data_IF_058076013067
#
_entry.id   IF_058076013067
#
_cell.length_a   1.000
_cell.length_b   1.000
_cell.length_c   1.000
_cell.angle_alpha   90.00
_cell.angle_beta   90.00
_cell.angle_gamma   90.00
#
_symmetry.space_group_name_H-M   'P 1'
#
loop_
_entity.id
_entity.type
_entity.pdbx_description
1 polymer ?
#
# COMPACT_ATOMS: atom_id res chain seq x y z
N UNK A 1 -29.45 -13.73 -67.16
CA UNK A 1 -28.55 -14.55 -65.99
C UNK A 1 -27.67 -14.16 -65.44
N UNK A 2 -28.16 -13.71 -64.00
CA UNK A 2 -26.78 -12.93 -63.66
C UNK A 2 -25.55 -14.18 -63.48
N UNK A 3 -24.47 -14.05 -63.47
CA UNK A 3 -23.38 -15.38 -63.52
C UNK A 3 -23.06 -15.08 -61.83
N UNK A 4 -23.51 -16.15 -61.26
CA UNK A 4 -22.37 -15.85 -59.73
C UNK A 4 -21.01 -15.97 -60.01
N UNK A 5 -20.03 -15.25 -59.97
CA UNK A 5 -18.59 -15.72 -59.12
C UNK A 5 -18.70 -16.02 -57.61
N UNK A 6 -18.39 -17.34 -58.05
CA UNK A 6 -18.18 -18.03 -56.82
C UNK A 6 -16.82 -17.91 -55.83
N UNK A 7 -16.65 -17.49 -54.87
CA UNK A 7 -14.86 -17.30 -54.26
C UNK A 7 -14.63 -18.32 -54.41
N UNK A 8 -12.92 -18.59 -54.83
CA UNK A 8 -11.93 -19.43 -55.36
C UNK A 8 -11.69 -20.24 -53.89
N UNK A 9 -11.32 -21.51 -54.13
CA UNK A 9 -10.59 -22.25 -52.57
C UNK A 9 -9.65 -21.76 -51.81
N UNK A 10 -8.91 -21.31 -53.50
CA UNK A 10 -7.23 -20.67 -53.20
C UNK A 10 -7.20 -19.17 -53.03
N UNK A 11 -8.52 -18.43 -52.78
CA UNK A 11 -8.65 -17.22 -52.67
C UNK A 11 -8.49 -17.31 -50.96
N UNK A 12 -9.54 -17.81 -49.76
CA UNK A 12 -9.61 -18.61 -48.95
C UNK A 12 -8.55 -19.41 -47.92
N UNK A 13 -7.75 -20.04 -48.93
CA UNK A 13 -6.35 -20.29 -48.63
C UNK A 13 -5.38 -19.68 -47.90
N UNK A 14 -5.16 -18.50 -48.74
CA UNK A 14 -4.14 -17.73 -49.05
C UNK A 14 -4.82 -16.27 -47.75
N UNK A 15 -6.00 -16.26 -48.00
CA UNK A 15 -6.51 -15.48 -46.63
C UNK A 15 -6.17 -15.74 -45.43
N UNK A 16 -6.43 -16.99 -44.90
CA UNK A 16 -6.50 -17.55 -43.87
C UNK A 16 -4.42 -17.60 -43.44
N UNK A 17 -3.82 -18.16 -44.38
CA UNK A 17 -2.35 -17.99 -43.90
C UNK A 17 -1.72 -16.72 -44.20
N UNK A 18 -2.02 -15.70 -44.82
CA UNK A 18 -2.32 -14.25 -44.16
C UNK A 18 -2.07 -14.10 -42.89
N UNK A 19 -3.74 -14.20 -42.61
CA UNK A 19 -3.62 -13.62 -40.85
C UNK A 19 -3.17 -14.75 -40.22
N UNK A 20 -2.63 -16.11 -40.64
CA UNK A 20 -1.94 -17.03 -39.50
C UNK A 20 -0.12 -16.04 -39.40
N UNK A 21 0.38 -15.38 -40.13
CA UNK A 21 1.62 -14.96 -40.17
C UNK A 21 1.04 -13.89 -39.23
N UNK A 22 0.20 -13.15 -39.83
CA UNK A 22 0.08 -12.01 -38.64
C UNK A 22 0.02 -12.07 -37.32
N UNK A 23 -0.57 -13.01 -37.03
CA UNK A 23 -1.31 -13.57 -35.86
C UNK A 23 -0.64 -13.92 -34.80
N UNK A 24 0.90 -14.61 -35.24
CA UNK A 24 2.18 -14.64 -34.63
C UNK A 24 2.90 -13.87 -34.14
N UNK A 25 2.77 -12.61 -35.07
CA UNK A 25 3.85 -11.65 -34.88
C UNK A 25 2.81 -10.88 -33.69
N UNK A 26 2.06 -10.63 -34.09
CA UNK A 26 1.23 -9.41 -32.82
C UNK A 26 0.97 -9.94 -31.84
N UNK A 27 0.89 -11.22 -31.35
CA UNK A 27 0.31 -11.68 -30.14
C UNK A 27 1.56 -11.30 -29.00
N UNK A 28 2.99 -11.27 -29.61
CA UNK A 28 3.95 -11.13 -28.01
C UNK A 28 3.73 -9.96 -28.07
N UNK A 29 3.75 -8.70 -28.58
CA UNK A 29 3.40 -7.25 -28.63
C UNK A 29 2.42 -6.87 -27.85
N UNK A 30 1.14 -7.45 -28.32
CA UNK A 30 -0.12 -7.24 -27.76
C UNK A 30 -0.57 -7.74 -26.08
N UNK A 31 0.87 -8.89 -25.39
CA UNK A 31 0.78 -9.37 -24.52
C UNK A 31 1.44 -8.56 -23.65
N UNK A 32 2.42 -7.59 -23.86
CA UNK A 32 3.49 -6.36 -23.40
C UNK A 32 2.75 -5.35 -23.13
N UNK A 33 1.80 -4.59 -24.39
CA UNK A 33 1.17 -3.88 -24.14
C UNK A 33 0.02 -3.68 -22.69
N UNK A 34 -0.52 -5.47 -22.61
CA UNK A 34 -1.12 -5.80 -21.61
C UNK A 34 -0.36 -5.68 -20.29
N UNK A 35 0.36 -6.17 -20.33
CA UNK A 35 1.21 -5.94 -19.15
C UNK A 35 1.49 -4.96 -18.35
N UNK A 36 2.37 -3.73 -19.57
CA UNK A 36 2.38 -2.12 -19.38
C UNK A 36 1.24 -1.31 -18.55
N UNK A 37 0.40 -1.77 -19.71
CA UNK A 37 -1.37 -1.31 -19.26
C UNK A 37 -1.86 -0.77 -17.87
N UNK A 38 -1.22 -2.36 -17.45
CA UNK A 38 -1.83 -2.90 -16.01
C UNK A 38 -1.28 -2.58 -14.86
N UNK A 39 0.44 -2.28 -15.34
CA UNK A 39 1.57 -1.36 -14.47
C UNK A 39 1.08 -0.30 -14.50
N UNK A 40 0.91 0.53 -15.43
CA UNK A 40 0.25 1.95 -15.63
C UNK A 40 -0.79 2.25 -15.00
N UNK A 41 -1.84 1.37 -14.69
CA UNK A 41 -2.79 1.31 -14.06
C UNK A 41 -2.46 1.11 -12.26
N UNK A 42 -1.81 0.45 -11.90
CA UNK A 42 -1.17 0.04 -10.59
C UNK A 42 -0.48 1.58 -10.55
N UNK A 43 0.01 1.73 -10.79
CA UNK A 43 1.05 3.51 -10.60
C UNK A 43 -0.17 4.61 -10.43
N UNK A 44 -0.95 4.75 -11.36
CA UNK A 44 -1.80 5.32 -11.20
C UNK A 44 -3.00 5.48 -10.23
N UNK A 45 -3.02 4.11 -9.30
CA UNK A 45 -3.69 4.10 -8.22
C UNK A 45 -2.65 4.74 -6.97
N UNK A 46 -1.77 4.08 -7.42
CA UNK A 46 -0.91 5.12 -6.11
C UNK A 46 -1.01 5.78 -5.95
N UNK A 47 -1.62 7.00 -7.04
CA UNK A 47 -1.04 8.31 -6.98
C UNK A 47 -2.57 8.70 -6.75
N UNK A 48 -3.29 8.20 -6.85
CA UNK A 48 -4.95 8.48 -6.41
C UNK A 48 -5.10 8.26 -4.89
N UNK A 49 -4.28 7.20 -4.13
CA UNK A 49 -4.51 7.01 -3.06
C UNK A 49 -3.44 8.11 -2.29
N UNK A 50 -2.03 8.33 -2.92
CA UNK A 50 -1.17 9.19 -2.22
C UNK A 50 -2.33 10.62 -2.33
N UNK A 51 -2.93 11.20 -3.21
CA UNK A 51 -3.54 12.18 -3.37
C UNK A 51 -4.60 12.57 -2.46
N UNK A 52 -5.33 11.25 -2.62
CA UNK A 52 -6.57 11.43 -1.50
C UNK A 52 -6.03 11.30 0.10
N UNK A 53 -5.00 10.62 0.26
CA UNK A 53 -4.60 10.53 1.98
C UNK A 53 -3.79 12.20 2.19
N UNK A 54 -3.31 12.88 1.24
CA UNK A 54 -2.67 14.03 1.28
C UNK A 54 -4.05 14.99 1.47
N UNK A 55 -5.20 14.77 0.89
CA UNK A 55 -6.45 15.83 1.08
C UNK A 55 -7.13 15.61 2.56
N UNK A 56 -7.48 13.96 2.28
CA UNK A 56 -7.95 14.45 3.95
C UNK A 56 -6.88 14.50 5.23
N UNK A 57 -5.58 14.53 5.08
CA UNK A 57 -4.71 15.09 5.74
C UNK A 57 -4.61 16.85 6.11
N UNK A 58 -4.90 17.31 4.80
CA UNK A 58 -5.09 18.90 4.74
C UNK A 58 -7.00 19.01 5.36
N UNK A 59 -7.76 18.29 5.28
CA UNK A 59 -8.51 18.45 6.20
C UNK A 59 -8.58 17.97 7.60
N UNK A 60 -7.71 17.36 7.59
CA UNK A 60 -7.40 17.20 9.07
C UNK A 60 -6.69 17.75 10.35
N UNK A 61 -5.37 18.83 8.90
CA UNK A 61 -5.04 20.06 9.75
C UNK A 61 -5.95 21.27 10.27
N UNK A 62 -6.81 21.11 9.02
CA UNK A 62 -7.73 22.22 8.96
C UNK A 62 -9.02 22.18 10.45
N UNK A 63 -8.99 20.58 10.89
CA UNK A 63 -9.86 20.23 12.15
C UNK A 63 -9.04 20.26 13.57
N UNK A 64 -7.84 20.67 13.44
CA UNK A 64 -6.81 20.51 14.21
C UNK A 64 -6.49 18.99 14.48
N UNK A 65 -6.54 18.20 13.75
CA UNK A 65 -6.60 16.48 14.17
C UNK A 65 -5.49 15.89 13.78
N UNK A 66 -4.73 16.57 13.13
CA UNK A 66 -3.45 16.20 12.24
C UNK A 66 -2.23 15.71 13.56
N UNK A 67 -2.33 15.97 14.73
CA UNK A 67 -1.88 14.62 15.68
C UNK A 67 -2.80 13.73 16.22
N UNK A 68 -4.17 13.62 16.15
CA UNK A 68 -5.16 12.86 16.95
C UNK A 68 -4.49 11.49 16.57
N UNK A 69 -3.77 10.79 17.47
CA UNK A 69 -4.00 9.11 17.32
C UNK A 69 -4.68 8.44 16.55
N UNK A 70 -6.08 8.64 17.35
CA UNK A 70 -7.77 8.34 16.43
C UNK A 70 -8.37 9.05 16.47
N UNK A 71 -9.10 9.56 14.93
CA UNK A 71 -9.80 10.73 15.00
C UNK A 71 -11.04 10.15 13.78
N UNK A 72 -11.93 11.01 13.92
CA UNK A 72 -12.82 11.28 12.01
C UNK A 72 -12.95 12.49 11.52
N UNK A 73 -12.92 12.63 10.90
CA UNK A 73 -12.79 14.16 9.56
C UNK A 73 -13.80 13.66 8.97
N UNK A 74 -15.36 14.46 8.57
CA UNK A 74 -16.12 14.03 7.72
C UNK A 74 -16.45 12.61 7.56
N UNK A 75 -16.53 11.88 8.72
CA UNK A 75 -16.75 10.23 8.74
C UNK A 75 -15.51 9.43 8.06
N UNK A 76 -14.44 9.88 8.13
CA UNK A 76 -13.54 9.20 7.72
C UNK A 76 -12.53 8.78 8.71
N UNK A 77 -12.17 7.84 9.42
CA UNK A 77 -11.32 7.25 10.43
C UNK A 77 -9.91 7.55 9.78
N UNK A 78 -9.53 8.18 10.54
CA UNK A 78 -8.04 8.88 10.38
C UNK A 78 -7.05 8.82 11.82
N UNK A 79 -6.19 8.46 11.21
CA UNK A 79 -4.77 7.96 12.44
C UNK A 79 -3.54 8.95 11.98
N UNK A 80 -3.41 9.57 13.18
CA UNK A 80 -2.29 10.67 13.12
C UNK A 80 -2.63 11.73 11.86
N UNK A 81 -3.79 12.44 11.65
CA UNK A 81 -3.61 13.62 10.47
C UNK A 81 -3.91 12.18 9.13
N UNK A 82 -3.81 11.26 9.05
CA UNK A 82 -3.97 10.28 7.69
C UNK A 82 -5.28 9.33 7.68
N UNK A 83 -5.97 8.99 6.69
CA UNK A 83 -6.86 7.98 6.43
C UNK A 83 -6.15 6.75 6.98
N UNK A 84 -6.92 5.59 7.77
CA UNK A 84 -6.71 4.61 7.97
C UNK A 84 -6.91 3.46 7.13
N UNK A 85 -5.22 2.59 6.84
CA UNK A 85 -5.70 1.60 5.92
C UNK A 85 -7.11 0.65 6.63
N UNK A 86 -8.82 0.92 6.03
CA UNK A 86 -9.85 0.44 6.96
C UNK A 86 -11.01 0.42 5.21
N UNK A 87 -12.13 -0.40 5.46
CA UNK A 87 -12.93 0.52 4.35
C UNK A 87 -13.44 1.86 5.07
N UNK A 88 -13.16 2.25 6.53
CA UNK A 88 -14.21 3.40 7.12
C UNK A 88 -12.88 4.69 6.80
N UNK A 89 -11.48 4.31 6.46
CA UNK A 89 -10.51 5.09 6.08
C UNK A 89 -10.66 5.66 5.05
N UNK A 90 -9.46 4.83 4.45
CA UNK A 90 -8.54 5.22 2.79
C UNK A 90 -9.83 4.47 2.16
N UNK A 91 -10.45 3.93 2.11
CA UNK A 91 -11.46 3.15 1.14
C UNK A 91 -12.82 4.04 1.03
N UNK A 92 -13.12 4.71 2.02
CA UNK A 92 -14.39 5.47 2.42
C UNK A 92 -13.77 6.96 1.95
N UNK A 93 -12.68 7.26 1.42
CA UNK A 93 -12.05 8.48 1.30
C UNK A 93 -11.52 8.27 -0.33
N UNK A 94 -11.62 7.59 -0.50
CA UNK A 94 -12.09 7.22 -2.23
C UNK A 94 -13.01 7.98 -3.03
N UNK A 95 -13.32 8.76 -3.46
CA UNK A 95 -14.42 9.51 -4.81
C UNK A 95 -15.09 8.37 -5.25
N UNK A 96 -14.21 7.04 -5.83
CA UNK A 96 -14.85 5.90 -6.59
C UNK A 96 -14.33 4.99 -5.86
N UNK A 97 -14.87 4.73 -4.39
CA UNK A 97 -14.43 3.11 -3.92
C UNK A 97 -14.41 1.78 -4.41
N UNK A 98 -15.07 1.68 -5.20
CA UNK A 98 -15.39 0.42 -5.88
C UNK A 98 -14.93 0.54 -6.85
N UNK A 99 -13.98 0.93 -7.72
CA UNK A 99 -13.02 0.58 -9.29
C UNK A 99 -11.94 0.00 -8.84
N UNK A 100 -12.16 -0.08 -7.60
CA UNK A 100 -10.62 -1.38 -7.03
C UNK A 100 -11.05 -1.79 -6.51
N UNK A 101 -10.69 -3.45 -6.24
CA UNK A 101 -10.71 -4.35 -5.17
C UNK A 101 -9.67 -4.11 -4.18
N UNK A 102 -10.32 -4.08 -3.08
CA UNK A 102 -9.54 -3.85 -1.92
C UNK A 102 -9.04 -4.74 -0.61
N UNK A 103 -8.34 -5.54 0.16
CA UNK A 103 -8.39 -6.36 1.31
C UNK A 103 -7.72 -5.81 2.55
N UNK A 104 -8.24 -6.24 3.49
CA UNK A 104 -7.64 -5.68 5.17
C UNK A 104 -6.55 -6.89 5.19
N UNK A 105 -5.41 -6.54 5.55
CA UNK A 105 -4.22 -7.63 6.03
C UNK A 105 -4.06 -7.63 6.81
N UNK A 106 -4.23 -8.87 7.83
CA UNK A 106 -4.19 -8.72 8.89
C UNK A 106 -2.64 -8.96 9.43
N UNK A 107 -1.84 -8.37 9.54
CA UNK A 107 0.09 -8.15 9.85
C UNK A 107 -0.03 -9.54 11.26
N UNK A 108 -0.76 -9.72 12.17
CA UNK A 108 -0.74 -10.36 13.37
C UNK A 108 -1.21 -12.09 13.08
N UNK A 109 -1.95 -12.12 11.83
CA UNK A 109 -2.19 -12.91 11.30
C UNK A 109 -1.23 -13.51 10.05
N UNK A 110 -0.17 -12.71 9.50
CA UNK A 110 1.03 -12.97 9.15
C UNK A 110 2.52 -13.20 9.55
N UNK A 111 2.70 -12.44 10.90
CA UNK A 111 3.88 -12.64 11.45
C UNK A 111 4.37 -13.71 12.11
N UNK A 112 2.96 -14.90 11.74
CA UNK A 112 3.33 -15.88 13.58
C UNK A 112 2.94 -15.73 14.60
N UNK A 113 2.20 -14.94 14.77
CA UNK A 113 1.57 -14.84 16.39
C UNK A 113 1.74 -13.85 17.20
N UNK A 114 1.64 -13.81 18.76
CA UNK A 114 1.11 -12.93 19.85
C UNK A 114 2.75 -12.60 20.15
N UNK A 115 3.43 -14.02 19.28
CA UNK A 115 4.94 -14.08 19.86
C UNK A 115 5.74 -12.61 19.38
N UNK A 116 5.87 -12.53 18.21
CA UNK A 116 6.21 -11.53 17.16
C UNK A 116 6.24 -10.03 18.15
N UNK A 117 4.81 -9.36 18.41
CA UNK A 117 4.82 -7.84 19.18
C UNK A 117 5.28 -8.26 20.47
N UNK A 118 5.43 -9.59 21.09
CA UNK A 118 6.12 -9.40 22.99
C UNK A 118 7.02 -9.62 22.80
N UNK A 119 8.00 -10.16 22.16
CA UNK A 119 9.35 -10.75 22.14
C UNK A 119 10.15 -9.31 21.73
N UNK A 120 10.06 -8.72 20.34
CA UNK A 120 10.43 -7.32 19.96
C UNK A 120 9.90 -5.87 21.28
N UNK A 121 8.10 -5.36 21.09
CA UNK A 121 8.28 -4.95 21.47
C UNK A 121 7.79 -4.79 23.44
N UNK A 122 7.71 -5.80 23.80
CA UNK A 122 7.24 -6.08 25.38
C UNK A 122 6.12 -6.37 24.96
N UNK A 123 5.22 -6.87 26.50
CA UNK A 123 3.58 -6.72 26.36
C UNK A 123 2.68 -5.51 26.17
N UNK A 124 3.52 -4.30 26.53
CA UNK A 124 3.08 -3.18 26.64
C UNK A 124 2.85 -2.29 25.04
N UNK A 125 3.20 -2.38 24.33
CA UNK A 125 3.79 -1.49 23.60
C UNK A 125 2.80 -2.13 21.92
N UNK A 126 1.47 -2.27 22.04
CA UNK A 126 0.61 -2.61 20.79
C UNK A 126 0.21 -1.75 19.85
N UNK A 127 1.37 -1.72 18.87
CA UNK A 127 1.25 -0.68 17.73
C UNK A 127 0.52 -1.51 16.65
N UNK A 128 -0.68 -0.52 16.37
CA UNK A 128 -1.84 -0.94 15.62
C UNK A 128 -1.82 0.17 14.39
N UNK A 129 -0.74 -1.49 13.42
CA UNK A 129 -0.75 -1.25 11.98
C UNK A 129 -1.44 -1.27 11.31
N UNK A 130 -2.33 -0.82 10.19
CA UNK A 130 -3.26 -1.02 9.01
C UNK A 130 -2.46 -1.65 8.20
N UNK A 131 -2.90 -2.50 7.53
CA UNK A 131 -2.19 -3.37 5.99
C UNK A 131 -3.42 -3.12 5.24
N UNK A 132 -3.79 -2.78 3.86
CA UNK A 132 -4.93 -2.83 2.69
C UNK A 132 -4.06 -3.06 1.26
N UNK A 133 -4.66 -3.89 0.77
CA UNK A 133 -4.39 -3.92 -0.62
C UNK A 133 -5.24 -3.54 -1.41
N UNK A 134 -4.84 -3.11 -2.69
CA UNK A 134 -6.02 -2.39 -4.15
C UNK A 134 -5.22 -3.43 -4.93
N UNK A 135 -6.11 -3.94 -5.46
CA UNK A 135 -5.86 -5.18 -7.04
C UNK A 135 -6.98 -4.55 -8.01
N UNK A 136 -6.18 -4.67 -9.35
CA UNK A 136 -7.00 -4.19 -10.46
C UNK A 136 -8.26 -5.46 -10.77
N UNK A 137 -7.24 -6.45 -10.17
CA UNK A 137 -8.57 -7.91 -10.53
C UNK A 137 -8.91 -8.56 -9.09
N UNK A 138 -9.96 -8.98 -9.21
CA UNK A 138 -10.98 -9.95 -8.08
C UNK A 138 -10.19 -10.74 -7.55
N UNK A 139 -9.66 -10.85 -5.92
CA UNK A 139 -8.90 -11.59 -5.42
C UNK A 139 -9.70 -12.46 -4.34
N UNK A 140 -11.07 -12.36 -4.55
CA UNK A 140 -11.99 -12.85 -3.44
C UNK A 140 -11.63 -14.65 -3.16
N UNK A 141 -11.75 -15.25 -2.46
CA UNK A 141 -11.38 -16.43 -1.71
C UNK A 141 -10.12 -16.85 -2.09
N UNK A 142 -8.90 -15.97 -2.14
CA UNK A 142 -7.47 -16.23 -1.62
C UNK A 142 -7.41 -15.66 -0.74
N UNK A 143 -6.55 -16.68 0.49
CA UNK A 143 -6.15 -16.48 1.62
C UNK A 143 -5.30 -14.88 1.69
N UNK A 144 -5.18 -14.38 2.81
CA UNK A 144 -3.77 -13.07 2.98
C UNK A 144 -2.39 -13.06 2.17
N UNK A 145 -2.39 -14.50 2.95
CA UNK A 145 -0.95 -15.11 1.64
C UNK A 145 -0.77 -15.46 0.16
N UNK A 146 -1.49 -16.29 0.09
CA UNK A 146 -1.91 -15.72 -1.31
C UNK A 146 -1.97 -14.62 -2.58
N UNK A 147 -2.97 -13.49 -1.39
CA UNK A 147 -3.35 -12.63 -2.18
C UNK A 147 -1.68 -11.91 -2.12
N UNK A 148 -1.21 -11.47 -1.56
CA UNK A 148 0.62 -11.35 -1.00
C UNK A 148 1.95 -11.61 -2.23
N UNK A 149 1.43 -13.14 -2.49
CA UNK A 149 2.33 -13.82 -3.57
C UNK A 149 1.48 -13.39 -5.03
N UNK A 150 0.77 -12.70 -5.03
CA UNK A 150 0.35 -12.34 -6.74
C UNK A 150 1.03 -11.04 -7.11
N UNK A 151 1.62 -10.35 -6.25
CA UNK A 151 2.26 -9.53 -7.06
C UNK A 151 2.09 -8.90 -8.34
N UNK A 152 0.94 -8.27 -8.00
CA UNK A 152 -0.09 -7.29 -8.97
C UNK A 152 -0.83 -6.52 -8.29
N UNK A 153 -0.66 -5.34 -7.09
CA UNK A 153 -1.80 -4.61 -6.48
C UNK A 153 -0.70 -3.31 -5.82
N UNK A 154 -1.41 -2.61 -5.41
CA UNK A 154 -0.95 -1.06 -4.41
C UNK A 154 -1.47 -1.46 -3.07
N UNK A 155 -0.20 -1.62 -2.53
CA UNK A 155 -0.24 -2.06 -0.71
C UNK A 155 -0.14 -0.27 0.07
N UNK A 156 -0.70 -0.42 0.87
CA UNK A 156 -1.05 0.95 1.70
C UNK A 156 -0.99 0.43 2.96
N UNK A 157 0.00 0.95 3.84
CA UNK A 157 0.50 0.54 5.19
C UNK A 157 -0.05 1.88 5.63
N UNK A 158 -0.51 1.91 6.72
CA UNK A 158 -0.44 3.04 7.86
C UNK A 158 -0.20 2.86 9.35
N UNK A 159 0.05 3.80 10.37
CA UNK A 159 0.42 3.87 11.73
C UNK A 159 -0.20 4.35 12.22
N UNK A 160 -1.54 3.57 12.96
CA UNK A 160 -1.92 3.94 14.00
C UNK A 160 -0.95 3.60 15.62
N UNK A 161 -0.91 4.41 16.13
CA UNK A 161 -0.28 4.20 17.08
C UNK A 161 -0.63 3.33 18.71
N UNK A 162 0.17 2.83 19.00
CA UNK A 162 -0.61 1.30 20.24
C UNK A 162 -0.72 2.34 21.25
N UNK A 163 -1.84 2.07 22.11
CA UNK A 163 -2.71 2.10 23.13
C UNK A 163 -1.66 1.58 24.58
N UNK A 164 -1.04 2.64 25.28
CA UNK A 164 -0.84 1.42 26.50
C UNK A 164 -2.11 1.07 27.10
N UNK A 165 -2.30 -0.19 27.51
CA UNK A 165 -2.99 -0.65 27.88
C UNK A 165 -2.92 -0.03 29.81
N UNK A 166 -3.75 0.75 29.98
CA UNK A 166 -4.03 0.95 31.35
C UNK A 166 -3.47 0.79 32.56
N UNK A 167 -2.56 1.75 32.92
CA UNK A 167 -1.87 1.91 34.28
C UNK A 167 -1.47 3.09 34.27
N UNK A 168 -2.55 3.83 34.65
CA UNK A 168 -2.08 5.68 35.36
C UNK A 168 -0.69 5.60 34.46
N UNK A 169 -0.35 6.03 33.54
CA UNK A 169 0.56 6.70 32.97
C UNK A 169 0.01 7.99 32.13
N UNK A 170 0.28 9.06 32.59
CA UNK A 170 0.05 10.61 32.04
C UNK A 170 -0.40 10.56 30.92
N UNK A 171 -1.21 11.39 30.11
CA UNK A 171 -1.42 11.58 28.73
C UNK A 171 -0.07 12.17 27.91
N UNK A 172 0.02 12.00 27.11
CA UNK A 172 1.28 12.16 25.79
C UNK A 172 1.66 14.20 26.31
N UNK A 173 2.57 14.73 27.07
CA UNK A 173 2.57 15.59 27.55
C UNK A 173 2.47 16.50 25.98
N UNK A 174 1.01 17.34 25.71
CA UNK A 174 0.65 18.43 25.24
C UNK A 174 1.90 19.13 24.99
N UNK A 175 2.99 18.60 24.72
CA UNK A 175 4.38 19.97 24.78
C UNK A 175 4.62 20.67 23.93
N UNK A 176 3.99 22.03 24.65
CA UNK A 176 3.86 23.21 24.34
C UNK A 176 5.16 23.92 24.25
N UNK A 177 6.65 22.72 24.12
CA UNK A 177 8.17 22.91 24.58
C UNK A 177 8.60 23.21 22.84
N UNK A 178 9.20 24.05 22.77
CA UNK A 178 9.61 24.88 21.57
C UNK A 178 11.20 23.70 21.37
N UNK A 179 11.58 22.60 21.56
CA UNK A 179 12.21 21.62 21.14
C UNK A 179 11.70 20.59 20.20
N UNK A 180 10.83 20.87 19.63
CA UNK A 180 10.17 20.09 18.27
C UNK A 180 11.50 19.10 17.89
N UNK A 181 12.76 19.29 17.58
CA UNK A 181 13.88 18.48 16.78
C UNK A 181 13.89 16.78 17.63
N UNK A 182 14.12 17.21 19.12
CA UNK A 182 14.56 15.90 19.74
C UNK A 182 13.33 15.01 19.62
N UNK A 183 12.08 14.98 20.55
CA UNK A 183 11.16 13.84 20.00
C UNK A 183 11.15 13.09 18.76
N UNK A 184 10.97 14.36 17.32
CA UNK A 184 10.35 13.74 16.36
C UNK A 184 11.60 12.78 15.95
N UNK A 185 13.31 12.96 16.52
CA UNK A 185 14.32 12.13 15.97
C UNK A 185 14.27 10.90 16.73
N UNK A 186 13.52 10.53 17.72
CA UNK A 186 13.44 9.77 18.99
C UNK A 186 12.45 8.51 18.60
N UNK A 187 10.90 9.58 18.22
CA UNK A 187 10.24 8.50 17.50
C UNK A 187 10.39 8.00 15.68
N UNK A 188 11.46 9.00 15.04
CA UNK A 188 11.75 8.18 13.91
C UNK A 188 12.09 7.21 13.84
N UNK A 189 13.60 6.89 14.99
CA UNK A 189 14.28 6.07 15.47
C UNK A 189 13.77 4.90 15.93
N UNK A 190 12.50 5.02 16.44
CA UNK A 190 11.78 4.09 16.94
C UNK A 190 10.84 3.62 16.16
N UNK A 191 10.19 3.81 14.82
CA UNK A 191 9.74 3.80 13.95
C UNK A 191 10.19 3.04 13.19
N UNK A 192 11.75 3.55 12.21
CA UNK A 192 12.89 3.00 11.62
C UNK A 192 12.93 1.35 12.36
N UNK A 193 13.15 1.00 13.81
CA UNK A 193 13.53 0.01 14.27
C UNK A 193 12.49 -1.01 14.49
N UNK A 194 11.29 -0.27 14.41
CA UNK A 194 9.67 -1.12 13.82
C UNK A 194 9.81 -1.97 12.76
N UNK A 195 10.74 -1.21 11.47
CA UNK A 195 10.55 -1.63 10.38
C UNK A 195 11.68 -2.37 10.14
N UNK A 196 12.96 -2.11 10.20
CA UNK A 196 13.96 -2.84 9.69
C UNK A 196 14.34 -4.17 10.83
N UNK A 197 13.72 -4.50 12.00
CA UNK A 197 13.83 -5.30 12.99
C UNK A 197 12.50 -6.33 12.89
N UNK A 198 11.34 -5.66 12.58
CA UNK A 198 10.45 -6.21 12.59
C UNK A 198 10.10 -6.46 11.48
N UNK A 199 8.97 -5.46 11.02
CA UNK A 199 7.92 -5.66 9.93
C UNK A 199 8.99 -6.26 8.43
N UNK A 200 9.75 -5.71 7.95
CA UNK A 200 10.68 -6.16 7.20
C UNK A 200 11.65 -7.66 6.87
N UNK A 201 11.94 -8.42 8.17
CA UNK A 201 12.16 -9.41 8.17
C UNK A 201 11.12 -10.79 8.53
N UNK A 202 10.00 -10.65 9.00
CA UNK A 202 9.09 -11.43 9.56
C UNK A 202 7.72 -11.42 9.02
N UNK A 203 7.21 -10.20 8.45
CA UNK A 203 6.23 -9.71 7.45
C UNK A 203 6.37 -9.44 5.95
N UNK A 204 7.37 -9.27 5.82
CA UNK A 204 7.77 -8.89 4.06
C UNK A 204 8.72 -9.76 3.85
N UNK A 205 9.40 -10.31 3.73
CA UNK A 205 10.59 -11.22 4.11
C UNK A 205 9.98 -12.70 3.12
N UNK A 206 8.59 -13.23 3.93
CA UNK A 206 8.21 -14.45 3.15
C UNK A 206 7.25 -14.37 2.14
N UNK A 207 7.61 -13.29 1.56
CA UNK A 207 6.67 -12.73 0.21
C UNK A 207 7.72 -11.84 -0.45
N UNK A 208 9.00 -12.03 -0.11
CA UNK A 208 10.35 -11.09 -1.08
C UNK A 208 9.35 -9.87 -0.87
N UNK A 209 8.68 -8.87 -0.08
CA UNK A 209 8.28 -7.43 -0.62
C UNK A 209 9.47 -6.74 -0.16
N UNK A 210 10.17 -6.64 0.60
CA UNK A 210 11.22 -6.34 1.15
C UNK A 210 11.48 -5.46 0.23
N UNK A 211 12.19 -5.65 -0.96
CA UNK A 211 12.65 -4.64 -1.98
C UNK A 211 12.10 -3.71 -2.39
N UNK A 212 10.72 -3.63 -2.15
CA UNK A 212 9.65 -2.60 -2.19
C UNK A 212 9.61 -1.39 -1.21
N UNK A 213 10.54 -1.64 -0.44
CA UNK A 213 10.24 -0.94 0.89
C UNK A 213 11.98 -0.30 1.02
N UNK A 214 12.08 1.22 0.58
CA UNK A 214 13.60 1.30 0.76
C UNK A 214 13.68 1.74 2.37
N UNK A 215 12.85 1.32 3.20
CA UNK A 215 13.42 1.59 4.83
C UNK A 215 13.68 0.19 5.48
N UNK A 216 13.79 -0.93 4.60
CA UNK A 216 14.41 -2.12 4.78
C UNK A 216 15.53 -2.67 4.00
N UNK A 217 15.91 -1.96 3.59
CA UNK A 217 17.71 -1.61 2.90
C UNK A 217 18.52 -0.51 3.45
N UNK A 218 17.90 0.37 3.92
CA UNK A 218 18.56 1.63 4.54
C UNK A 218 20.07 1.43 5.42
N UNK A 219 21.24 1.93 5.54
CA UNK A 219 22.09 1.40 6.77
C UNK A 219 21.28 2.36 8.20
N UNK A 220 22.06 1.46 8.67
CA UNK A 220 21.62 1.98 10.66
C UNK A 220 22.31 3.68 10.71
N UNK A 221 22.99 4.14 9.62
CA UNK A 221 23.55 5.20 9.84
C UNK A 221 22.88 6.30 10.37
N UNK A 222 23.37 6.98 11.67
CA UNK A 222 22.28 8.13 12.22
C UNK A 222 22.46 9.37 11.86
N UNK A 223 22.76 9.57 11.05
CA UNK A 223 22.36 11.12 10.07
C UNK A 223 21.28 11.41 9.72
N UNK A 224 21.11 12.62 10.41
CA UNK A 224 19.51 13.22 10.86
C UNK A 224 19.71 13.82 9.26
N UNK A 225 18.75 13.22 8.66
CA UNK A 225 18.04 13.91 7.46
C UNK A 225 17.71 15.51 7.24
N UNK A 226 18.31 16.08 6.80
CA UNK A 226 17.95 17.30 6.92
C UNK A 226 16.87 17.88 6.44
N UNK A 227 16.50 18.91 6.99
CA UNK A 227 15.14 19.01 7.22
C UNK A 227 14.17 19.75 6.04
N UNK A 228 14.43 18.93 5.42
CA UNK A 228 13.20 19.33 3.58
C UNK A 228 12.51 18.09 3.67
N UNK A 229 12.56 17.15 4.61
CA UNK A 229 11.52 16.00 4.46
C UNK A 229 10.17 16.32 5.30
N UNK A 230 9.51 17.08 5.26
CA UNK A 230 8.73 17.53 5.77
C UNK A 230 6.94 16.02 6.34
N UNK A 231 6.70 15.93 7.18
CA UNK A 231 5.99 14.83 7.90
C UNK A 231 5.95 13.57 7.35
N UNK A 232 6.68 12.95 7.18
CA UNK A 232 6.74 11.26 6.72
C UNK A 232 6.79 10.61 7.75
N UNK A 233 6.35 10.65 9.02
CA UNK A 233 6.89 9.54 9.88
C UNK A 233 5.43 9.42 10.14
N UNK A 234 3.90 9.54 9.92
CA UNK A 234 2.93 8.97 10.07
C UNK A 234 2.11 9.13 8.68
N UNK A 235 2.78 9.53 7.88
CA UNK A 235 1.91 9.21 6.37
C UNK A 235 1.77 7.72 5.67
N UNK A 236 0.70 7.23 5.60
CA UNK A 236 0.70 5.77 5.13
C UNK A 236 2.18 5.84 3.87
N UNK A 237 2.31 4.25 3.85
CA UNK A 237 2.99 4.13 3.18
C UNK A 237 2.48 3.80 1.89
N UNK A 238 2.32 3.77 0.70
CA UNK A 238 1.81 3.83 -0.51
C UNK A 238 2.86 3.19 -1.64
N UNK A 239 2.78 1.73 -1.85
CA UNK A 239 3.95 1.33 -2.26
C UNK A 239 3.68 0.09 -3.50
N UNK A 240 3.84 0.43 -4.67
CA UNK A 240 3.19 -0.17 -6.01
C UNK A 240 4.42 -1.65 -5.85
N UNK A 241 3.26 -2.70 -5.81
CA UNK A 241 4.01 -4.15 -6.51
C UNK A 241 3.55 -4.86 -7.61
N UNK A 242 4.94 -5.26 -9.13
CA UNK A 242 4.23 -4.65 -10.08
C UNK A 242 4.80 -6.09 -10.63
N UNK A 243 6.11 -6.76 -9.87
CA UNK A 243 6.74 -8.34 -10.78
C UNK A 243 6.17 -8.97 -11.23
N UNK A 244 5.11 -9.36 -11.04
CA UNK A 244 4.38 -10.56 -11.31
C UNK A 244 3.11 -9.90 -12.13
N UNK A 245 2.76 -8.70 -12.60
CA UNK A 245 1.56 -8.04 -13.32
C UNK A 245 2.41 -8.35 -14.72
#
# INVERSE_FOLDING_TARGET
>A
MKRKFGFTLLELVIVIVILGILAVVAVPKYLQIQSDARKADLHQLAGTLQSTSATVNAKAMISGKETALVSTVDGISIANGYPTATKSGIVQALASPNTWYHYSIDMKKLALGDHFWSGWAGSKLQLNMGMMVFSLKDLSGLSQKQILDTHCYVMYVDLVQGAEVSGNTAPIPESSDKSASGWRNKLYQFHKKIWQEGICPYVLAPFHLESYFNICHQATDNKAHNNNEPNLLNAPMITVVDDKC
#
